data_IF_388411322341
#
_entry.id   IF_388411322341
#
_cell.length_a   1.000
_cell.length_b   1.000
_cell.length_c   1.000
_cell.angle_alpha   90.00
_cell.angle_beta   90.00
_cell.angle_gamma   90.00
#
_symmetry.space_group_name_H-M   'P 1'
#
loop_
_entity.id
_entity.type
_entity.pdbx_description
1 polymer ?
#
# COMPACT_ATOMS: atom_id res chain seq x y z
N UNK A 1 35.11 20.13 -11.85
CA UNK A 1 34.36 20.27 -11.10
C UNK A 1 34.11 22.14 -10.81
N UNK A 2 33.23 22.75 -11.16
CA UNK A 2 33.55 24.21 -11.26
C UNK A 2 31.76 24.90 -10.58
N UNK A 3 31.62 25.49 -9.67
CA UNK A 3 30.69 26.11 -8.77
C UNK A 3 30.10 27.50 -9.31
N UNK A 4 29.08 27.52 -9.88
CA UNK A 4 28.45 28.63 -10.93
C UNK A 4 27.54 29.25 -10.13
N UNK A 5 27.42 30.68 -10.07
CA UNK A 5 26.27 31.01 -8.98
C UNK A 5 25.16 31.62 -10.91
N UNK A 6 24.03 31.64 -10.55
CA UNK A 6 23.22 32.51 -11.27
C UNK A 6 21.95 32.86 -11.00
N UNK A 7 21.39 34.11 -11.84
CA UNK A 7 20.46 34.84 -11.11
C UNK A 7 19.39 34.38 -11.31
N UNK A 8 18.12 34.40 -10.77
CA UNK A 8 17.37 33.37 -10.49
C UNK A 8 16.23 34.30 -11.97
N UNK A 9 15.20 33.78 -12.81
CA UNK A 9 14.32 34.28 -13.84
C UNK A 9 13.37 35.17 -13.19
N UNK A 10 12.79 34.73 -12.15
CA UNK A 10 12.08 35.87 -11.42
C UNK A 10 12.49 37.05 -10.45
N UNK A 11 14.28 37.09 -11.19
CA UNK A 11 14.38 38.23 -10.73
C UNK A 11 15.58 38.36 -9.07
N UNK A 12 15.12 37.58 -8.44
CA UNK A 12 14.84 37.52 -6.91
C UNK A 12 16.02 36.57 -6.62
N UNK A 13 17.15 37.11 -5.68
CA UNK A 13 18.18 36.37 -5.27
C UNK A 13 19.37 35.58 -6.61
N UNK A 14 20.24 34.89 -5.94
CA UNK A 14 21.06 33.99 -6.92
C UNK A 14 21.13 32.71 -6.17
N UNK A 15 21.00 31.85 -7.07
CA UNK A 15 21.17 30.23 -6.75
C UNK A 15 22.81 29.65 -7.13
N UNK A 16 23.17 28.86 -6.92
CA UNK A 16 24.27 27.78 -7.22
C UNK A 16 24.25 26.43 -7.28
N UNK A 17 24.54 26.66 -8.08
CA UNK A 17 24.99 24.81 -8.91
C UNK A 17 26.38 24.36 -9.32
N UNK A 18 26.47 23.17 -9.15
CA UNK A 18 27.61 22.42 -9.35
C UNK A 18 27.25 21.38 -10.57
N UNK A 19 28.08 22.36 -11.85
CA UNK A 19 28.02 21.55 -13.16
C UNK A 19 29.12 20.88 -13.68
N UNK A 20 28.99 19.67 -14.16
CA UNK A 20 29.91 19.00 -14.76
C UNK A 20 29.75 18.55 -16.08
N UNK A 21 30.42 18.20 -16.73
CA UNK A 21 31.06 18.46 -18.40
C UNK A 21 31.58 19.28 -19.10
N UNK A 22 31.06 19.38 -20.67
CA UNK A 22 32.13 20.33 -21.54
C UNK A 22 31.62 21.64 -20.79
N UNK A 23 32.06 22.64 -21.52
CA UNK A 23 32.19 24.36 -21.09
C UNK A 23 30.84 24.33 -22.08
N UNK A 24 30.43 24.30 -23.31
CA UNK A 24 28.96 24.85 -24.04
C UNK A 24 27.70 23.83 -23.06
N UNK A 25 27.78 22.54 -22.58
CA UNK A 25 26.97 22.27 -21.97
C UNK A 25 26.39 22.76 -20.57
N UNK A 26 27.62 23.20 -19.70
CA UNK A 26 27.02 24.15 -18.64
C UNK A 26 26.67 25.42 -19.03
N UNK A 27 27.27 26.32 -19.71
CA UNK A 27 26.64 27.60 -20.35
C UNK A 27 25.44 27.24 -20.41
N UNK A 28 25.12 26.62 -21.50
CA UNK A 28 23.24 26.27 -21.95
C UNK A 28 22.42 25.93 -21.02
N UNK A 29 23.17 25.09 -19.72
CA UNK A 29 22.70 24.76 -18.39
C UNK A 29 22.17 25.75 -17.48
N UNK A 30 23.29 27.02 -17.31
CA UNK A 30 23.30 27.93 -16.69
C UNK A 30 22.08 28.64 -17.47
N UNK A 31 22.35 29.38 -18.46
CA UNK A 31 21.58 30.23 -19.29
C UNK A 31 19.62 29.34 -19.39
N UNK A 32 19.47 28.27 -18.83
CA UNK A 32 18.08 27.17 -18.67
C UNK A 32 18.05 28.00 -17.42
N UNK A 33 18.74 28.09 -16.47
CA UNK A 33 18.90 28.11 -14.92
C UNK A 33 17.97 30.13 -15.19
N UNK A 34 19.23 30.52 -15.52
CA UNK A 34 18.24 32.10 -15.53
C UNK A 34 17.16 32.30 -16.16
N UNK A 35 16.50 31.91 -17.37
CA UNK A 35 15.39 31.73 -17.97
C UNK A 35 14.26 30.94 -17.15
N UNK A 36 14.21 29.68 -16.87
CA UNK A 36 13.67 29.18 -16.47
C UNK A 36 13.11 29.12 -15.06
N UNK A 37 13.97 29.28 -14.38
CA UNK A 37 14.08 28.71 -12.78
C UNK A 37 13.99 30.01 -11.82
N UNK A 38 12.68 29.80 -11.27
CA UNK A 38 12.14 30.91 -10.32
C UNK A 38 12.85 30.75 -9.03
N UNK A 39 13.04 31.72 -7.79
CA UNK A 39 13.46 31.21 -6.86
C UNK A 39 12.73 30.56 -5.45
N UNK A 40 13.13 29.84 -5.08
CA UNK A 40 11.78 29.34 -4.07
C UNK A 40 10.75 29.64 -3.38
N UNK A 41 10.96 30.96 -3.15
CA UNK A 41 9.79 31.90 -2.17
C UNK A 41 8.59 32.28 -3.40
N UNK A 42 9.36 32.44 -4.13
CA UNK A 42 8.36 33.21 -5.97
C UNK A 42 7.77 31.03 -6.22
N UNK A 43 8.31 30.48 -5.92
CA UNK A 43 7.52 29.10 -6.73
C UNK A 43 6.88 28.34 -5.28
N UNK A 44 7.04 28.70 -4.20
CA UNK A 44 6.08 28.44 -3.18
C UNK A 44 4.72 29.20 -3.29
N UNK A 45 4.97 31.06 -3.64
CA UNK A 45 3.51 31.90 -4.09
C UNK A 45 3.08 31.07 -5.16
N UNK A 46 3.66 30.87 -6.55
CA UNK A 46 2.87 30.52 -7.48
C UNK A 46 2.21 28.79 -7.15
N UNK A 47 2.98 27.75 -6.30
CA UNK A 47 2.18 27.35 -6.09
C UNK A 47 0.36 27.12 -5.59
N UNK A 48 1.32 27.77 -4.07
CA UNK A 48 -0.02 28.27 -3.28
C UNK A 48 -1.13 28.68 -4.08
N UNK A 49 -1.28 29.43 -4.89
CA UNK A 49 -1.64 30.61 -5.91
C UNK A 49 -2.61 29.48 -6.60
N UNK A 50 -1.83 28.44 -7.72
CA UNK A 50 -2.31 27.21 -8.11
C UNK A 50 -2.97 26.85 -7.74
N UNK A 51 -2.56 25.62 -6.17
CA UNK A 51 -3.46 25.00 -5.24
C UNK A 51 -5.30 25.69 -4.90
N UNK A 52 -4.86 27.04 -4.76
CA UNK A 52 -6.28 28.15 -4.31
C UNK A 52 -7.03 27.82 -5.69
N UNK A 53 -6.46 28.36 -6.91
CA UNK A 53 -7.00 28.28 -8.09
C UNK A 53 -7.85 26.90 -8.66
N UNK A 54 -6.86 26.13 -8.18
CA UNK A 54 -7.27 24.41 -8.71
C UNK A 54 -8.72 24.23 -7.80
N UNK A 55 -9.77 23.94 -8.11
CA UNK A 55 -11.10 23.52 -7.95
C UNK A 55 -10.57 21.94 -7.02
N UNK A 56 -11.61 22.31 -6.01
CA UNK A 56 -11.60 20.79 -4.68
C UNK A 56 -12.33 19.68 -5.33
N UNK A 57 -11.25 18.99 -5.76
CA UNK A 57 -11.84 17.23 -6.37
C UNK A 57 -10.89 16.72 -6.02
N UNK A 58 -11.72 15.18 -5.75
CA UNK A 58 -10.90 14.28 -5.22
C UNK A 58 -11.62 12.89 -6.13
N UNK A 59 -10.36 12.25 -6.63
CA UNK A 59 -10.05 11.02 -7.62
C UNK A 59 -9.71 9.85 -6.94
N UNK A 60 -10.46 8.70 -7.16
CA UNK A 60 -10.21 7.73 -6.87
C UNK A 60 -9.59 6.89 -8.10
N UNK A 61 -8.01 6.39 -7.09
CA UNK A 61 -6.69 5.70 -8.35
C UNK A 61 -6.71 4.13 -7.64
N UNK A 62 -6.43 3.30 -8.59
CA UNK A 62 -6.29 2.09 -8.48
C UNK A 62 -4.64 1.56 -8.25
N UNK A 63 -4.13 0.76 -7.95
CA UNK A 63 -2.73 0.00 -8.01
C UNK A 63 -2.75 -1.31 -8.31
N UNK A 64 -2.81 -1.90 -9.61
CA UNK A 64 -2.39 -3.13 -9.51
C UNK A 64 -1.77 -3.72 -8.89
N UNK A 65 -1.59 -4.77 -8.03
CA UNK A 65 -1.25 -5.81 -7.14
C UNK A 65 -1.42 -7.58 -7.10
N UNK A 66 -1.58 -7.84 -6.06
CA UNK A 66 -1.71 -9.42 -5.63
C UNK A 66 -3.73 -9.23 -4.75
N UNK A 67 -3.51 -7.88 -4.21
CA UNK A 67 -4.98 -7.63 -3.82
C UNK A 67 -5.00 -6.39 -4.20
N UNK A 68 -6.52 -5.75 -5.27
CA UNK A 68 -6.34 -4.33 -5.72
C UNK A 68 -5.99 -3.28 -4.42
N UNK A 69 -5.24 -2.20 -4.41
CA UNK A 69 -5.50 -1.15 -3.34
C UNK A 69 -6.11 -0.33 -4.43
N UNK A 70 -6.99 0.32 -3.69
CA UNK A 70 -7.31 1.57 -3.77
C UNK A 70 -6.83 2.96 -3.12
N UNK A 71 -7.10 4.24 -3.38
CA UNK A 71 -6.12 5.77 -3.52
C UNK A 71 -7.87 6.26 -3.54
N UNK A 72 -8.35 7.37 -2.51
CA UNK A 72 -8.69 8.77 -2.70
C UNK A 72 -7.69 9.54 -2.67
N UNK A 73 -7.69 10.38 -4.01
CA UNK A 73 -6.24 11.39 -3.85
C UNK A 73 -7.49 12.20 -4.13
N UNK A 74 -6.60 13.38 -2.99
CA UNK A 74 -7.48 14.43 -3.19
C UNK A 74 -6.29 16.06 -3.80
N UNK A 75 -7.21 16.76 -4.85
CA UNK A 75 -6.51 17.79 -5.41
C UNK A 75 -7.33 18.78 -5.11
N UNK A 76 -6.30 19.95 -4.90
CA UNK A 76 -7.16 21.67 -4.65
C UNK A 76 -7.20 22.20 -3.38
N UNK A 77 -7.07 23.12 -2.81
CA UNK A 77 -6.78 23.51 -1.60
C UNK A 77 -5.77 22.72 -0.64
N UNK A 78 -5.28 21.51 -0.95
CA UNK A 78 -4.52 20.70 -0.10
C UNK A 78 -3.65 21.68 0.78
N UNK A 79 -3.08 22.97 0.65
CA UNK A 79 -2.26 23.28 1.62
C UNK A 79 -3.68 23.67 2.95
N UNK A 80 -4.13 24.76 2.32
CA UNK A 80 -5.39 24.94 3.83
C UNK A 80 -5.81 24.17 4.03
N UNK A 81 -6.26 22.80 3.96
CA UNK A 81 -6.89 22.01 4.39
C UNK A 81 -6.00 20.68 4.90
N UNK A 82 -4.49 21.04 5.35
CA UNK A 82 -3.31 19.95 5.65
C UNK A 82 -3.51 19.19 6.81
N UNK A 83 -3.87 20.09 7.61
CA UNK A 83 -3.73 19.53 9.69
C UNK A 83 -5.49 18.52 9.49
N UNK A 84 -6.58 19.04 8.66
CA UNK A 84 -7.70 18.12 8.82
C UNK A 84 -7.64 16.64 7.75
N UNK A 85 -6.78 16.70 6.64
CA UNK A 85 -6.53 15.62 5.72
C UNK A 85 -5.42 14.94 6.54
N UNK A 86 -4.74 15.20 7.25
CA UNK A 86 -3.71 14.01 8.42
C UNK A 86 -4.69 14.01 9.78
N UNK A 87 -5.56 14.61 10.42
CA UNK A 87 -6.33 14.00 11.05
C UNK A 87 -7.55 13.09 10.58
N UNK A 88 -7.40 13.31 8.83
CA UNK A 88 -8.76 11.91 8.87
C UNK A 88 -7.99 10.79 8.38
N UNK A 89 -6.64 10.38 8.52
CA UNK A 89 -5.22 9.69 8.17
C UNK A 89 -5.09 9.86 6.50
N UNK A 90 -5.31 11.04 6.21
CA UNK A 90 -4.72 11.37 4.63
C UNK A 90 -3.00 11.56 4.65
N UNK A 91 -2.26 10.56 3.89
CA UNK A 91 -1.10 10.40 3.85
C UNK A 91 -0.19 11.44 2.74
N UNK A 92 0.24 12.36 2.73
CA UNK A 92 1.30 12.87 1.46
C UNK A 92 2.31 12.33 1.37
N UNK A 93 1.97 11.74 0.12
CA UNK A 93 3.09 10.40 -0.57
C UNK A 93 2.88 10.01 -2.19
N UNK A 94 3.49 9.55 -3.05
CA UNK A 94 3.63 9.63 -4.21
C UNK A 94 2.37 9.43 -5.13
N UNK A 95 1.72 9.84 -5.31
CA UNK A 95 0.47 9.26 -6.60
C UNK A 95 0.71 8.08 -7.32
N UNK A 96 -0.37 7.14 -7.36
CA UNK A 96 -0.33 6.02 -7.97
C UNK A 96 -0.45 5.86 -9.62
N UNK A 97 0.94 5.21 -9.81
CA UNK A 97 0.68 5.05 -11.77
C UNK A 97 -0.38 4.29 -11.76
N UNK A 98 -1.37 5.18 -12.39
CA UNK A 98 -2.59 4.24 -12.68
C UNK A 98 -1.98 3.37 -14.31
N UNK A 99 -3.02 2.39 -13.95
CA UNK A 99 -3.86 1.61 -15.46
C UNK A 99 -2.33 1.11 -16.06
N UNK A 100 -2.44 0.45 -17.38
CA UNK A 100 -1.47 0.15 -17.63
C UNK A 100 -0.63 1.39 -18.66
N UNK A 101 -1.12 2.63 -18.91
CA UNK A 101 -0.41 4.00 -19.20
C UNK A 101 0.14 4.24 -18.42
N UNK A 102 -0.44 3.88 -16.57
CA UNK A 102 0.53 4.48 -15.73
C UNK A 102 1.92 3.52 -15.59
N UNK A 103 1.83 2.14 -16.20
CA UNK A 103 3.00 1.24 -15.65
C UNK A 103 3.78 1.31 -16.90
N UNK A 104 3.39 2.13 -17.82
CA UNK A 104 4.40 2.63 -19.04
C UNK A 104 4.90 4.05 -18.47
N UNK A 105 4.61 4.67 -17.83
CA UNK A 105 5.10 6.14 -18.09
C UNK A 105 6.54 6.15 -17.00
N UNK A 106 7.14 7.14 -17.79
CA UNK A 106 8.50 6.90 -17.49
C UNK A 106 9.08 8.04 -16.68
N UNK A 107 7.80 9.13 -16.78
CA UNK A 107 8.15 10.24 -15.49
C UNK A 107 7.61 9.44 -14.18
N UNK A 108 8.42 10.09 -13.28
CA UNK A 108 7.57 10.07 -11.64
C UNK A 108 6.62 10.69 -11.25
N UNK A 109 5.60 9.77 -10.61
CA UNK A 109 3.92 10.36 -10.46
C UNK A 109 4.42 11.61 -9.20
N UNK A 110 3.89 12.67 -9.35
CA UNK A 110 4.04 13.81 -8.20
C UNK A 110 3.30 13.46 -7.39
N UNK A 111 3.58 13.88 -5.75
CA UNK A 111 2.96 13.58 -4.52
C UNK A 111 2.10 14.29 -4.23
N UNK A 112 0.73 13.84 -4.00
CA UNK A 112 -0.15 14.22 -3.32
C UNK A 112 -0.56 13.19 -2.15
N UNK A 113 -1.93 14.43 -2.01
CA UNK A 113 -2.43 13.67 -0.60
C UNK A 113 -3.41 12.85 -0.89
N UNK A 114 -3.46 11.24 -0.08
CA UNK A 114 -3.81 10.15 -0.49
C UNK A 114 -4.54 9.44 0.83
N UNK A 115 -5.57 8.47 0.55
CA UNK A 115 -6.03 7.69 1.60
C UNK A 115 -5.95 6.20 1.23
N UNK A 116 -5.88 5.41 1.62
CA UNK A 116 -5.66 3.79 0.77
C UNK A 116 -6.38 3.07 1.47
N UNK A 117 -7.32 2.50 0.81
CA UNK A 117 -8.07 0.79 1.28
C UNK A 117 -7.95 -0.28 0.15
N UNK A 118 -8.18 -1.23 0.69
CA UNK A 118 -8.65 -2.45 0.13
C UNK A 118 -10.16 -2.92 0.43
N UNK A 119 -10.34 -3.40 -1.21
CA UNK A 119 -11.45 -4.02 -1.88
C UNK A 119 -11.31 -5.22 -2.21
N UNK A 120 -12.70 -5.69 -1.73
CA UNK A 120 -12.53 -7.45 -2.31
C UNK A 120 -13.73 -7.37 -3.67
N UNK A 121 -14.57 -6.35 -3.50
CA UNK A 121 -15.22 -6.44 -4.59
C UNK A 121 -16.01 -4.88 -4.84
N UNK A 122 -16.94 -4.78 -5.82
CA UNK A 122 -17.38 -3.00 -6.47
C UNK A 122 -17.89 -2.91 -6.16
N UNK A 123 -18.90 -3.55 -4.86
CA UNK A 123 -19.49 -2.99 -3.99
C UNK A 123 -18.70 -2.28 -2.68
N UNK A 124 -17.80 -3.07 -2.36
CA UNK A 124 -17.26 -2.91 -1.24
C UNK A 124 -16.46 -1.45 -1.40
N UNK A 125 -15.98 -1.43 -3.04
CA UNK A 125 -15.49 -0.42 -3.15
C UNK A 125 -16.19 0.99 -3.37
N UNK A 126 -17.35 0.69 -3.60
CA UNK A 126 -17.97 1.96 -3.77
C UNK A 126 -18.59 2.37 -1.95
N UNK A 127 -19.02 1.32 -1.60
CA UNK A 127 -19.28 1.63 0.13
C UNK A 127 -17.88 2.63 0.54
N UNK A 128 -16.88 1.83 0.75
CA UNK A 128 -15.71 2.24 1.10
C UNK A 128 -15.14 3.86 0.72
N UNK A 129 -15.21 3.99 -0.95
CA UNK A 129 -14.89 5.10 -1.33
C UNK A 129 -16.20 6.46 -0.89
N UNK A 130 -17.30 6.16 -0.70
CA UNK A 130 -19.04 7.22 -0.30
C UNK A 130 -17.90 7.21 1.18
N UNK A 131 -17.91 6.84 1.84
CA UNK A 131 -17.38 6.52 3.40
C UNK A 131 -16.52 7.82 3.15
N UNK A 132 -15.19 7.75 2.41
CA UNK A 132 -14.62 8.61 2.43
C UNK A 132 -14.88 9.75 2.04
N UNK A 133 -16.04 9.88 0.65
CA UNK A 133 -16.26 10.85 0.37
C UNK A 133 -16.87 11.76 1.27
N UNK A 134 -17.83 11.26 2.20
CA UNK A 134 -18.95 11.83 3.38
C UNK A 134 -17.62 12.44 4.58
N UNK A 135 -16.66 11.64 4.84
CA UNK A 135 -15.47 12.14 5.71
C UNK A 135 -14.62 13.53 5.28
N UNK A 136 -14.71 13.77 3.44
CA UNK A 136 -13.98 14.88 3.08
C UNK A 136 -15.24 16.06 2.55
N UNK A 137 -16.26 15.40 2.18
CA UNK A 137 -17.38 16.60 2.11
C UNK A 137 -17.27 18.06 2.99
N UNK A 138 -17.40 17.56 4.66
CA UNK A 138 -17.17 19.24 5.11
C UNK A 138 -15.92 20.07 4.93
N UNK A 139 -15.07 19.37 4.22
CA UNK A 139 -14.20 20.29 3.69
C UNK A 139 -14.08 20.92 2.14
N UNK A 140 -15.54 20.73 1.59
CA UNK A 140 -15.60 21.25 0.18
C UNK A 140 -15.21 20.28 -0.78
N UNK A 141 -15.03 19.29 -0.69
CA UNK A 141 -14.35 18.75 -1.80
C UNK A 141 -15.32 17.71 -2.27
N UNK A 142 -15.58 18.08 -3.75
CA UNK A 142 -16.25 16.59 -4.55
C UNK A 142 -15.91 15.22 -4.66
N UNK A 143 -16.32 14.77 -5.25
CA UNK A 143 -16.00 13.03 -5.66
C UNK A 143 -16.14 13.12 -7.34
N UNK A 144 -14.84 13.55 -8.05
CA UNK A 144 -15.13 13.35 -9.65
C UNK A 144 -15.12 12.01 -9.84
N UNK A 145 -15.84 11.23 -10.37
CA UNK A 145 -15.48 9.85 -10.71
C UNK A 145 -14.06 9.60 -10.90
N UNK A 146 -13.52 8.61 -11.36
CA UNK A 146 -12.41 8.04 -12.04
C UNK A 146 -12.71 8.35 -13.61
N UNK A 147 -12.06 8.61 -14.40
CA UNK A 147 -11.78 7.59 -15.60
C UNK A 147 -11.52 6.57 -15.81
N UNK A 148 -12.25 5.09 -14.64
CA UNK A 148 -11.22 3.93 -15.05
C UNK A 148 -12.29 3.62 -16.22
N UNK A 149 -11.25 3.24 -17.22
CA UNK A 149 -11.78 2.87 -18.32
C UNK A 149 -12.81 1.61 -18.46
N UNK A 150 -13.63 0.95 -18.92
CA UNK A 150 -14.52 0.24 -18.94
C UNK A 150 -13.41 -1.15 -18.81
N UNK A 151 -12.34 -1.26 -19.34
CA UNK A 151 -10.93 -2.14 -19.30
C UNK A 151 -10.94 -2.33 -18.06
N UNK A 152 -10.40 -1.39 -17.31
CA UNK A 152 -10.10 -1.56 -15.96
C UNK A 152 -10.58 -1.82 -15.03
N UNK A 153 -12.19 -1.80 -15.11
CA UNK A 153 -12.99 -2.50 -14.16
C UNK A 153 -13.04 -3.61 -14.42
N UNK A 154 -13.10 -3.64 -16.24
CA UNK A 154 -13.24 -5.20 -16.00
C UNK A 154 -12.07 -6.51 -15.74
N UNK A 155 -10.68 -6.06 -15.36
CA UNK A 155 -9.53 -6.47 -15.02
C UNK A 155 -9.79 -6.70 -13.32
N UNK A 156 -10.32 -5.57 -12.79
CA UNK A 156 -10.64 -5.64 -11.61
C UNK A 156 -11.46 -6.71 -10.99
N UNK A 157 -12.65 -6.71 -11.75
CA UNK A 157 -13.26 -7.96 -11.63
C UNK A 157 -13.17 -9.18 -11.82
N UNK A 158 -12.28 -9.24 -13.00
CA UNK A 158 -11.75 -10.83 -12.92
C UNK A 158 -10.34 -10.98 -11.87
N UNK A 159 -9.48 -10.16 -11.33
CA UNK A 159 -8.26 -10.22 -10.08
C UNK A 159 -9.44 -10.28 -9.17
N UNK A 160 -10.51 -9.96 -9.29
CA UNK A 160 -11.39 -10.09 -7.86
C UNK A 160 -11.84 -11.74 -7.64
N UNK A 161 -12.27 -12.34 -8.94
CA UNK A 161 -13.07 -13.60 -9.23
C UNK A 161 -11.50 -14.86 -8.89
N UNK A 162 -10.64 -14.21 -9.24
CA UNK A 162 -9.60 -15.27 -8.84
C UNK A 162 -9.26 -15.05 -7.48
N UNK A 163 -9.06 -13.90 -6.79
CA UNK A 163 -9.12 -13.87 -5.26
C UNK A 163 -9.88 -14.78 -4.65
N UNK A 164 -10.94 -14.73 -5.08
CA UNK A 164 -12.59 -15.39 -4.51
C UNK A 164 -12.32 -17.05 -4.84
N UNK A 165 -12.02 -17.61 -6.32
CA UNK A 165 -11.47 -18.75 -6.28
C UNK A 165 -10.52 -19.86 -5.44
N UNK A 166 -8.80 -18.49 -5.36
CA UNK A 166 -8.28 -19.01 -4.68
C UNK A 166 -8.44 -19.10 -3.16
N UNK A 167 -9.45 -18.08 -2.56
CA UNK A 167 -10.05 -18.16 -1.17
C UNK A 167 -10.63 -19.43 -1.27
N UNK A 168 -11.78 -19.27 -2.01
CA UNK A 168 -12.30 -21.01 -1.96
C UNK A 168 -11.44 -22.42 -2.31
N UNK A 169 -10.37 -21.85 -3.18
CA UNK A 169 -9.68 -23.76 -3.05
C UNK A 169 -8.18 -23.62 -1.96
N UNK A 170 -8.63 -23.02 -0.77
CA UNK A 170 -7.54 -23.14 0.60
C UNK A 170 -8.14 -23.97 1.54
N UNK A 171 -7.28 -25.10 1.04
CA UNK A 171 -7.88 -26.56 2.54
C UNK A 171 -8.79 -26.00 3.84
N UNK A 172 -9.76 -26.83 3.77
CA UNK A 172 -10.39 -26.25 4.85
C UNK A 172 -10.10 -27.09 6.03
N UNK A 173 -10.07 -26.25 7.25
CA UNK A 173 -9.41 -27.34 8.24
C UNK A 173 -9.80 -28.59 8.70
N UNK A 174 -9.42 -29.92 8.48
CA UNK A 174 -9.64 -30.89 8.77
C UNK A 174 -9.61 -31.43 10.75
N UNK A 175 -9.51 -30.47 11.39
CA UNK A 175 -9.52 -30.82 12.43
C UNK A 175 -8.22 -31.46 13.31
N UNK A 176 -7.48 -31.44 12.30
CA UNK A 176 -5.81 -32.06 12.62
C UNK A 176 -5.38 -31.58 13.75
N UNK A 177 -5.98 -30.42 14.54
CA UNK A 177 -5.30 -30.00 15.99
C UNK A 177 -6.14 -29.81 16.91
N UNK A 178 -7.38 -30.86 16.99
CA UNK A 178 -8.32 -31.05 17.87
C UNK A 178 -7.94 -31.82 19.24
N UNK A 179 -6.97 -32.18 18.79
CA UNK A 179 -6.75 -33.78 20.14
C UNK A 179 -5.29 -32.73 20.80
N UNK A 180 -5.00 -31.17 20.36
CA UNK A 180 -4.32 -30.18 20.90
C UNK A 180 -5.22 -29.58 21.80
N UNK A 181 -6.51 -29.09 21.37
CA UNK A 181 -7.00 -28.47 21.81
C UNK A 181 -7.77 -29.19 23.33
N UNK A 182 -8.41 -30.29 22.61
CA UNK A 182 -9.06 -31.43 23.92
C UNK A 182 -7.88 -31.10 25.19
N UNK A 183 -6.55 -31.69 24.95
CA UNK A 183 -5.31 -31.52 25.60
C UNK A 183 -4.92 -30.43 26.42
N UNK A 184 -4.87 -29.68 25.69
CA UNK A 184 -4.44 -28.10 26.52
C UNK A 184 -5.31 -27.23 26.42
N UNK A 185 -6.29 -27.30 26.33
CA UNK A 185 -7.61 -25.91 26.14
C UNK A 185 -7.41 -25.27 25.00
N UNK A 186 -8.32 -23.94 24.87
CA UNK A 186 -8.34 -23.42 23.73
C UNK A 186 -6.59 -22.63 23.67
N UNK A 187 -5.55 -22.42 24.62
CA UNK A 187 -5.11 -21.38 25.22
C UNK A 187 -3.29 -22.20 24.65
N UNK A 188 -2.98 -23.87 23.87
CA UNK A 188 -2.00 -24.19 23.37
C UNK A 188 -1.73 -23.53 22.43
N UNK A 189 -1.91 -22.72 21.32
CA UNK A 189 -1.33 -21.70 20.87
C UNK A 189 -1.78 -19.86 21.69
N UNK A 190 -2.12 -19.71 22.55
CA UNK A 190 -1.71 -18.40 22.68
C UNK A 190 -0.80 -18.21 23.73
N UNK A 191 0.09 -17.29 23.70
CA UNK A 191 1.18 -17.35 24.50
C UNK A 191 0.38 -16.44 26.33
N UNK A 192 -0.23 -16.58 26.54
CA UNK A 192 -1.04 -15.34 27.26
C UNK A 192 -1.71 -16.13 28.60
N UNK A 193 -0.85 -16.99 29.47
CA UNK A 193 -1.09 -16.82 30.98
C UNK A 193 -0.01 -17.48 31.86
N UNK A 194 0.62 -16.46 32.70
CA UNK A 194 1.29 -16.47 33.61
C UNK A 194 2.51 -17.39 33.81
N UNK A 195 3.38 -16.88 32.41
CA UNK A 195 4.74 -17.87 31.91
C UNK A 195 4.84 -18.88 31.10
N UNK A 196 3.69 -19.52 30.79
CA UNK A 196 3.36 -20.70 30.21
C UNK A 196 4.13 -20.49 28.66
N UNK A 197 4.47 -21.17 28.24
CA UNK A 197 5.27 -21.54 26.48
C UNK A 197 3.96 -22.12 25.55
N UNK A 198 4.36 -21.42 24.81
CA UNK A 198 3.02 -22.15 23.92
C UNK A 198 3.62 -22.91 22.34
N UNK A 199 3.02 -23.80 21.72
CA UNK A 199 3.61 -24.93 21.20
C UNK A 199 3.96 -24.14 20.01
N UNK A 200 5.59 -24.89 20.13
CA UNK A 200 6.10 -24.07 18.62
C UNK A 200 5.71 -24.71 17.31
N UNK A 201 4.75 -25.64 17.01
CA UNK A 201 4.25 -26.26 15.79
C UNK A 201 5.14 -27.02 15.19
N UNK A 202 6.05 -27.41 16.24
CA UNK A 202 7.41 -28.38 15.73
C UNK A 202 6.55 -29.84 16.11
N UNK A 203 7.07 -30.72 15.62
CA UNK A 203 6.80 -32.56 15.71
C UNK A 203 8.16 -32.56 15.65
N UNK A 204 8.76 -33.73 16.63
CA UNK A 204 9.96 -34.69 16.83
C UNK A 204 9.68 -36.08 16.98
N UNK A 205 10.51 -36.24 17.13
CA UNK A 205 10.72 -38.29 16.55
C UNK A 205 10.35 -38.92 15.49
N UNK A 206 9.94 -40.32 15.40
CA UNK A 206 9.68 -41.10 14.08
C UNK A 206 9.22 -41.91 14.39
N UNK A 207 8.52 -42.45 13.44
CA UNK A 207 6.89 -43.40 13.19
C UNK A 207 7.18 -44.03 14.61
N UNK A 208 5.99 -44.30 15.40
CA UNK A 208 5.92 -45.07 16.44
C UNK A 208 5.99 -44.16 17.74
N UNK A 209 6.93 -43.04 17.50
CA UNK A 209 7.10 -42.13 18.87
C UNK A 209 7.27 -40.57 18.31
N UNK A 210 6.35 -39.95 17.67
CA UNK A 210 6.14 -39.15 17.62
C UNK A 210 6.05 -38.00 19.14
N UNK A 211 6.67 -36.49 19.05
CA UNK A 211 6.29 -36.43 20.58
C UNK A 211 6.16 -34.38 20.24
N UNK A 212 5.64 -33.83 20.76
CA UNK A 212 5.49 -32.17 20.26
C UNK A 212 5.66 -31.63 22.23
N UNK A 213 5.78 -30.47 22.06
CA UNK A 213 5.90 -30.13 23.26
C UNK A 213 5.20 -28.51 24.04
N UNK A 214 4.77 -28.60 25.22
CA UNK A 214 3.83 -28.01 25.00
C UNK A 214 4.26 -27.07 26.68
N UNK A 215 4.27 -26.24 26.74
CA UNK A 215 5.07 -25.36 28.18
C UNK A 215 6.20 -25.90 28.76
N UNK A 216 7.11 -26.64 27.63
CA UNK A 216 8.29 -27.19 28.20
C UNK A 216 7.94 -28.94 28.33
N UNK A 217 6.91 -29.02 28.36
CA UNK A 217 6.08 -30.48 28.84
C UNK A 217 6.56 -31.82 27.52
N UNK A 218 7.14 -32.99 27.55
CA UNK A 218 6.73 -33.16 26.60
C UNK A 218 5.39 -34.41 26.50
N UNK A 219 4.94 -33.95 25.30
CA UNK A 219 3.66 -34.98 25.46
C UNK A 219 3.74 -35.98 24.15
N UNK A 220 3.04 -37.38 23.57
CA UNK A 220 3.12 -38.01 23.15
C UNK A 220 2.16 -37.74 21.83
N UNK A 221 2.29 -38.06 20.57
CA UNK A 221 1.61 -38.04 19.57
C UNK A 221 1.37 -39.41 18.90
N UNK A 222 0.54 -39.97 18.28
CA UNK A 222 0.18 -40.75 17.13
C UNK A 222 0.67 -40.43 16.39
N UNK A 223 1.27 -41.47 14.78
CA UNK A 223 1.47 -41.64 14.20
C UNK A 223 0.16 -40.85 12.82
N UNK A 224 -0.85 -41.49 12.99
CA UNK A 224 -2.35 -40.78 12.36
C UNK A 224 -2.53 -39.45 12.70
N UNK A 225 -2.05 -38.83 13.58
CA UNK A 225 -2.29 -37.42 14.35
C UNK A 225 -1.06 -36.18 13.70
N UNK A 226 -0.01 -37.19 13.53
CA UNK A 226 1.31 -36.47 12.66
C UNK A 226 0.96 -36.46 11.01
N UNK A 227 0.52 -37.52 10.77
CA UNK A 227 -0.12 -37.76 9.02
C UNK A 227 -0.90 -36.79 8.89
N UNK A 228 -2.61 -36.67 9.70
CA UNK A 228 -3.22 -35.83 9.03
C UNK A 228 -2.40 -34.22 9.67
N UNK A 229 -1.65 -33.58 10.40
CA UNK A 229 -1.03 -32.89 10.13
C UNK A 229 -0.11 -32.29 9.37
N UNK A 230 0.77 -33.24 8.82
CA UNK A 230 1.43 -33.42 7.50
C UNK A 230 0.43 -32.78 6.54
N UNK A 231 -0.12 -33.47 6.33
CA UNK A 231 -0.87 -33.73 5.00
C UNK A 231 -1.82 -32.42 4.73
N UNK A 232 -2.72 -32.00 6.22
CA UNK A 232 -3.00 -30.50 5.86
C UNK A 232 -2.03 -29.39 5.67
N UNK A 233 -0.90 -29.59 6.40
CA UNK A 233 0.22 -28.47 5.70
C UNK A 233 1.01 -28.33 4.52
N UNK A 234 0.80 -29.99 3.92
CA UNK A 234 1.36 -29.94 2.89
C UNK A 234 0.19 -29.43 1.93
N UNK A 235 -1.03 -29.53 1.73
CA UNK A 235 -1.88 -29.00 1.24
C UNK A 235 -2.29 -27.53 1.51
N UNK A 236 -1.91 -27.02 2.29
CA UNK A 236 -2.08 -25.43 2.76
C UNK A 236 -0.46 -24.67 2.21
N UNK A 237 0.73 -25.48 2.10
CA UNK A 237 1.86 -24.98 1.27
C UNK A 237 1.56 -24.99 -0.01
N UNK A 238 1.10 -26.01 -0.42
CA UNK A 238 0.74 -26.06 -1.89
C UNK A 238 -0.68 -24.99 -2.48
N UNK A 239 -1.44 -24.75 -1.37
CA UNK A 239 -2.29 -23.69 -2.01
C UNK A 239 -1.54 -22.10 -1.73
N UNK A 240 -0.26 -22.18 -0.87
CA UNK A 240 0.47 -20.86 -1.21
C UNK A 240 1.49 -20.62 -2.32
N UNK A 241 1.88 -21.87 -2.46
CA UNK A 241 2.87 -21.58 -3.87
C UNK A 241 1.85 -21.96 -5.25
N UNK A 242 0.84 -21.86 -5.20
CA UNK A 242 0.05 -21.52 -6.66
C UNK A 242 -0.11 -20.04 -6.39
#
# INVERSE_FOLDING_TARGET
MAKYSYSYACGHGTGSVSLFGKSADRERKLAWYEQNMVCPECYKKQQAAADEAAEQVAVIKYRMGSVPLFSVVVHGRTLANKESLKALGFCFTHDEKEGLAGVLATKEPPKAWQKTFEAKSESELMEKAEAIIQEIAPLGYRLEQPASNVLDMAMLRHQWQKIAEKEASKPQYNGCFDFLKERHGADYAKSSREGGKPWNGKIYGRPGSYNYYVDDTKHSMTDEQKAAIDEYRAALQAWREQ
#
